data_IF_590430155398
#
_entry.id   IF_590430155398
#
_cell.length_a   1.000
_cell.length_b   1.000
_cell.length_c   1.000
_cell.angle_alpha   90.00
_cell.angle_beta   90.00
_cell.angle_gamma   90.00
#
_symmetry.space_group_name_H-M   'P 1'
#
loop_
_entity.id
_entity.type
_entity.pdbx_description
1 polymer ?
#
# COMPACT_ATOMS: atom_id res chain seq x y z
N UNK A 1 7.85 -5.05 15.00
CA UNK A 1 7.96 -4.34 13.67
C UNK A 1 9.31 -3.83 13.06
N UNK A 2 10.49 -4.11 13.77
CA UNK A 2 11.75 -4.17 13.38
C UNK A 2 13.01 -5.51 13.23
N UNK A 3 12.44 -6.07 12.60
CA UNK A 3 13.80 -7.13 12.04
C UNK A 3 13.66 -7.51 10.65
N UNK A 4 14.77 -6.98 9.96
CA UNK A 4 14.91 -7.13 8.41
C UNK A 4 15.08 -5.67 7.86
N UNK A 5 15.30 -4.60 8.45
CA UNK A 5 15.84 -3.21 8.00
C UNK A 5 17.37 -3.25 7.45
N UNK A 6 18.27 -4.44 8.39
CA UNK A 6 19.59 -4.32 8.54
C UNK A 6 20.24 -5.09 7.44
N UNK A 7 19.26 -5.77 6.13
CA UNK A 7 20.00 -7.20 5.54
C UNK A 7 19.82 -6.62 4.09
N UNK A 8 19.24 -5.06 3.56
CA UNK A 8 18.70 -4.89 2.27
C UNK A 8 19.78 -3.38 2.29
N UNK A 9 20.33 -3.53 1.16
CA UNK A 9 21.31 -2.52 1.08
C UNK A 9 20.27 -1.56 0.54
N UNK A 10 20.60 -0.17 1.18
CA UNK A 10 20.09 1.13 1.28
C UNK A 10 19.81 1.58 -0.18
N UNK A 11 21.02 1.50 -1.12
CA UNK A 11 21.22 2.18 -2.26
C UNK A 11 20.79 1.28 -3.21
N UNK A 12 20.13 0.02 -3.15
CA UNK A 12 19.61 -0.48 -4.18
C UNK A 12 17.73 -0.39 -4.02
N UNK A 13 16.92 -0.92 -2.28
CA UNK A 13 16.17 -0.48 -2.21
C UNK A 13 15.97 1.27 -1.93
N UNK A 14 15.28 1.86 -2.69
CA UNK A 14 15.25 3.05 -2.88
C UNK A 14 14.04 4.01 -2.98
N UNK A 15 12.83 2.93 -2.65
CA UNK A 15 11.41 4.02 -2.73
C UNK A 15 11.13 5.11 -2.34
N UNK A 16 12.10 6.24 -1.50
CA UNK A 16 12.10 7.46 -0.59
C UNK A 16 13.32 7.56 -1.15
N UNK A 17 14.07 7.54 -1.63
CA UNK A 17 15.66 8.15 -2.16
C UNK A 17 16.16 7.43 -0.82
N UNK A 18 17.74 8.39 -0.74
CA UNK A 18 18.90 8.21 0.09
C UNK A 18 19.75 9.14 0.32
N UNK A 19 19.97 9.63 1.28
CA UNK A 19 21.06 10.94 1.94
C UNK A 19 20.05 12.15 1.63
N UNK A 20 20.99 13.54 1.53
CA UNK A 20 19.96 14.38 2.13
C UNK A 20 18.78 15.00 1.28
N UNK A 21 18.60 14.39 0.25
CA UNK A 21 17.66 14.95 -0.84
C UNK A 21 16.75 13.90 -0.87
N UNK A 22 16.76 13.00 0.37
CA UNK A 22 15.06 11.59 0.76
C UNK A 22 14.19 12.41 0.59
N UNK A 23 12.92 11.93 0.36
CA UNK A 23 11.87 12.13 0.42
C UNK A 23 11.16 12.31 2.55
N UNK A 24 11.46 13.75 2.59
CA UNK A 24 11.08 13.98 3.50
C UNK A 24 9.87 13.90 3.85
N UNK A 25 8.59 13.40 3.51
CA UNK A 25 7.56 12.96 3.67
C UNK A 25 7.25 11.51 4.51
N UNK A 26 8.75 10.66 4.33
CA UNK A 26 8.41 8.75 3.77
C UNK A 26 8.08 8.37 5.64
N UNK A 27 8.44 9.39 6.64
CA UNK A 27 7.89 8.58 8.11
C UNK A 27 5.99 8.94 8.00
N UNK A 28 5.83 9.85 7.76
CA UNK A 28 4.18 10.28 7.54
C UNK A 28 3.38 9.54 6.52
N UNK A 29 3.97 9.51 5.56
CA UNK A 29 3.48 8.54 4.26
C UNK A 29 3.26 7.07 4.74
N UNK A 30 4.07 6.31 5.45
CA UNK A 30 4.16 5.38 6.21
C UNK A 30 3.44 5.50 6.96
N UNK A 31 3.33 6.47 8.45
CA UNK A 31 2.15 6.01 9.14
C UNK A 31 0.84 5.89 8.58
N UNK A 32 0.47 7.11 7.72
CA UNK A 32 -0.92 7.43 7.15
C UNK A 32 -1.11 6.13 6.37
N UNK A 33 -0.50 5.36 5.34
CA UNK A 33 -0.97 4.03 4.44
C UNK A 33 -0.86 3.18 5.63
N UNK A 34 -0.32 2.63 6.64
CA UNK A 34 -0.13 1.57 7.44
C UNK A 34 -1.91 1.98 8.34
N UNK A 35 -1.88 3.06 9.01
CA UNK A 35 -3.37 3.56 9.29
C UNK A 35 -4.27 3.21 8.61
N UNK A 36 -4.76 3.99 7.72
CA UNK A 36 -5.46 2.84 6.50
C UNK A 36 -5.80 2.06 6.46
N UNK A 37 -5.16 1.42 6.10
CA UNK A 37 -4.98 0.03 5.78
C UNK A 37 -5.24 -1.11 6.34
N UNK A 38 -4.98 -0.38 8.31
CA UNK A 38 -5.41 -0.98 9.47
C UNK A 38 -6.99 -0.98 9.23
N UNK A 39 -7.15 0.03 9.29
CA UNK A 39 -8.41 0.16 9.40
C UNK A 39 -9.60 -0.08 8.25
N UNK A 40 -8.92 -0.47 6.97
CA UNK A 40 -10.37 -1.04 5.64
C UNK A 40 -10.00 -2.74 5.85
N UNK A 41 -8.82 -2.82 6.09
CA UNK A 41 -8.48 -4.39 6.78
C UNK A 41 -8.83 -4.99 8.00
N UNK A 42 -9.36 -4.47 9.05
CA UNK A 42 -9.90 -4.78 10.13
C UNK A 42 -11.66 -5.14 9.59
N UNK A 43 -12.22 -4.02 8.74
CA UNK A 43 -13.68 -4.22 8.72
C UNK A 43 -14.05 -4.91 7.37
N UNK A 44 -13.44 -4.56 6.57
CA UNK A 44 -13.19 -5.33 5.21
C UNK A 44 -12.19 -6.38 4.20
N UNK A 45 -12.82 -7.27 3.71
CA UNK A 45 -11.95 -8.23 2.88
C UNK A 45 -12.38 -7.77 1.37
N UNK A 46 -11.09 -7.43 0.81
CA UNK A 46 -10.65 -7.50 -0.86
C UNK A 46 -10.82 -8.69 -1.42
N UNK A 47 -11.37 -8.90 -2.85
CA UNK A 47 -11.41 -10.09 -3.54
C UNK A 47 -11.26 -9.28 -4.83
N UNK A 48 -10.60 -9.81 -5.91
CA UNK A 48 -11.37 -9.71 -7.51
C UNK A 48 -12.04 -10.03 -7.86
N UNK A 49 -12.72 -9.07 -8.82
CA UNK A 49 -14.44 -8.73 -9.21
C UNK A 49 -13.73 -9.57 -10.81
N UNK A 50 -14.71 -9.61 -11.98
CA UNK A 50 -14.62 -9.91 -13.14
C UNK A 50 -14.17 -8.56 -14.35
N UNK A 51 -14.33 -7.60 -13.08
CA UNK A 51 -13.48 -6.20 -13.68
C UNK A 51 -12.07 -6.07 -13.81
N UNK A 52 -11.68 -6.53 -12.70
CA UNK A 52 -10.23 -6.48 -12.23
C UNK A 52 -9.28 -7.44 -13.56
N UNK A 53 -7.87 -6.60 -13.46
CA UNK A 53 -7.41 -6.97 -14.71
C UNK A 53 -6.04 -7.55 -13.75
N UNK A 54 -6.25 -9.05 -14.22
CA UNK A 54 -5.05 -9.73 -13.62
C UNK A 54 -4.67 -10.56 -14.76
N UNK A 55 -3.03 -10.22 -15.18
CA UNK A 55 -2.07 -10.25 -14.58
C UNK A 55 -1.99 -7.82 -14.56
N UNK A 56 -1.89 -7.41 -13.57
CA UNK A 56 -1.96 -6.09 -13.36
C UNK A 56 -0.98 -5.51 -14.60
N UNK A 57 -1.40 -4.62 -15.36
CA UNK A 57 -0.45 -4.01 -16.09
C UNK A 57 -0.21 -2.24 -15.73
N UNK A 58 1.00 -1.85 -15.81
CA UNK A 58 1.26 -0.48 -15.61
C UNK A 58 0.86 0.67 -16.82
N UNK A 59 1.08 1.34 -16.56
CA UNK A 59 0.49 2.99 -17.65
C UNK A 59 2.21 2.97 -17.68
N UNK A 60 2.04 4.06 -18.61
CA UNK A 60 3.53 4.36 -19.33
C UNK A 60 3.89 5.85 -19.06
N UNK A 61 2.78 6.43 -18.32
CA UNK A 61 2.64 7.74 -18.45
C UNK A 61 2.45 8.60 -17.03
N UNK A 62 3.49 9.02 -16.52
CA UNK A 62 3.79 10.13 -15.20
C UNK A 62 3.99 8.97 -13.97
N UNK A 63 3.64 8.90 -13.01
CA UNK A 63 4.15 8.01 -11.97
C UNK A 63 3.63 6.62 -12.15
N UNK A 64 3.89 5.90 -11.13
CA UNK A 64 3.60 4.48 -11.30
C UNK A 64 1.93 4.08 -11.27
N UNK A 65 1.61 3.71 -12.43
CA UNK A 65 0.12 3.95 -12.02
C UNK A 65 -0.65 2.74 -12.93
N UNK A 66 -1.70 2.33 -12.66
CA UNK A 66 -2.23 1.03 -13.33
C UNK A 66 -2.49 1.23 -14.55
N UNK A 67 -2.70 0.74 -16.04
CA UNK A 67 -2.94 0.95 -16.89
C UNK A 67 -4.83 1.13 -17.05
N UNK A 68 -5.59 0.39 -16.51
CA UNK A 68 -7.03 0.16 -16.02
C UNK A 68 -6.96 0.96 -14.25
N UNK A 69 -8.44 1.18 -14.22
CA UNK A 69 -8.61 1.43 -12.74
C UNK A 69 -8.77 0.30 -12.03
N UNK A 70 -8.27 0.26 -10.68
CA UNK A 70 -8.14 -1.07 -9.88
C UNK A 70 -9.33 -1.24 -9.40
N UNK A 71 -10.22 -2.11 -9.67
CA UNK A 71 -12.09 -2.20 -9.18
C UNK A 71 -11.74 -3.53 -8.59
N UNK A 72 -12.20 -3.83 -7.13
CA UNK A 72 -12.22 -4.76 -6.21
C UNK A 72 -13.46 -5.07 -5.74
N UNK A 73 -13.93 -6.67 -5.28
CA UNK A 73 -14.72 -6.28 -4.47
C UNK A 73 -14.56 -6.54 -3.14
N UNK A 74 -15.80 -5.26 -2.31
CA UNK A 74 -15.47 -5.53 -0.86
C UNK A 74 -16.71 -6.16 -0.20
N UNK A 75 -16.05 -7.21 0.65
CA UNK A 75 -17.15 -8.03 1.75
C UNK A 75 -17.17 -7.16 3.14
N UNK A 76 -17.96 -7.01 3.85
CA UNK A 76 -17.94 -6.59 5.42
C UNK A 76 -16.88 -7.88 5.96
N UNK A 77 -16.35 -7.72 7.06
CA UNK A 77 -15.90 -8.56 8.30
C UNK A 77 -16.56 -8.31 9.51
N UNK A 78 -17.38 -9.88 10.01
CA UNK A 78 -18.48 -9.37 10.94
C UNK A 78 -17.50 -9.50 12.57
N UNK A 79 -16.22 -9.44 12.20
CA UNK A 79 -15.48 -9.44 13.72
C UNK A 79 -14.85 -7.88 14.20
N UNK A 80 -16.24 -7.30 14.93
CA UNK A 80 -16.20 -5.93 15.85
C UNK A 80 -14.65 -5.55 16.14
N UNK A 81 -14.84 -3.95 16.07
CA UNK A 81 -14.77 -3.23 17.10
C UNK A 81 -15.68 -1.88 17.20
N UNK A 82 -16.32 -1.63 17.46
CA UNK A 82 -16.88 -0.83 18.53
C UNK A 82 -16.53 -0.53 19.75
N UNK A 83 -15.44 0.49 19.62
CA UNK A 83 -14.99 1.55 20.74
C UNK A 83 -15.60 2.24 21.46
N UNK A 84 -15.96 1.78 22.57
CA UNK A 84 -16.11 2.41 23.89
C UNK A 84 -14.81 2.88 24.19
#
# INVERSE_FOLDING_TARGET
>A
FSKKKDSIDPYIYTPFGTGPRNCIGMRFALMNMKLALIRVLQNFSFKPCKETQIPLKLDTQGLLQPEKPIVLKVDSRDGTLSGE
#
